data_IF_830934975397
#
_entry.id   IF_830934975397
#
_cell.length_a   1.000
_cell.length_b   1.000
_cell.length_c   1.000
_cell.angle_alpha   90.00
_cell.angle_beta   90.00
_cell.angle_gamma   90.00
#
_symmetry.space_group_name_H-M   'P 1'
#
loop_
_entity.id
_entity.type
_entity.pdbx_description
1 polymer ?
#
# COMPACT_ATOMS: atom_id res chain seq x y z
N UNK A 1 -4.15 19.21 3.94
CA UNK A 1 -4.74 17.51 4.38
C UNK A 1 -3.96 16.75 3.24
N UNK A 2 -3.75 15.50 3.93
CA UNK A 2 -3.08 14.19 3.64
C UNK A 2 -3.83 13.83 2.30
N UNK A 3 -2.98 13.43 1.45
CA UNK A 3 -3.79 13.40 0.05
C UNK A 3 -3.59 11.52 -0.17
N UNK A 4 -2.95 11.12 1.05
CA UNK A 4 -2.91 9.34 0.63
C UNK A 4 -2.57 9.25 2.45
N UNK A 5 -4.00 8.18 2.98
CA UNK A 5 -3.75 7.84 4.25
C UNK A 5 -3.35 6.17 4.35
N UNK A 6 -2.69 5.91 5.61
CA UNK A 6 -2.68 4.86 6.14
C UNK A 6 -3.33 4.87 7.45
N UNK A 7 -3.84 3.49 7.75
CA UNK A 7 -4.37 2.98 8.89
C UNK A 7 -4.34 1.89 9.36
N UNK A 8 -4.56 1.26 10.70
CA UNK A 8 -4.78 -0.10 11.02
C UNK A 8 -6.29 -0.48 10.77
N UNK A 9 -7.10 -2.06 10.10
CA UNK A 9 -8.19 -2.02 10.30
C UNK A 9 -8.72 -2.59 11.65
N UNK A 10 -9.66 -2.21 11.96
CA UNK A 10 -10.04 -1.73 13.21
C UNK A 10 -10.14 -3.83 13.85
N UNK A 11 -10.19 -3.79 14.57
CA UNK A 11 -9.79 -5.50 15.12
C UNK A 11 -9.31 -6.60 14.50
N UNK A 12 -8.33 -6.01 13.35
CA UNK A 12 -7.47 -6.42 12.73
C UNK A 12 -6.16 -6.53 12.48
N UNK A 13 -5.22 -6.61 13.80
CA UNK A 13 -3.93 -6.26 13.82
C UNK A 13 -3.61 -7.13 13.33
N UNK A 14 -2.25 -7.33 12.45
CA UNK A 14 -1.31 -6.14 12.37
C UNK A 14 -2.30 -5.57 10.73
N UNK A 15 -3.08 -5.64 9.91
CA UNK A 15 -3.33 -5.36 8.87
C UNK A 15 -3.61 -3.91 8.65
N UNK A 16 -3.10 -3.27 7.43
CA UNK A 16 -3.14 -1.99 7.15
C UNK A 16 -4.27 -1.60 6.03
N UNK A 17 -4.94 -0.64 6.02
CA UNK A 17 -5.66 0.05 5.15
C UNK A 17 -4.54 1.48 4.33
N UNK A 18 -4.26 1.66 2.68
CA UNK A 18 -3.86 2.45 2.26
C UNK A 18 -4.83 3.01 1.83
N UNK A 19 -5.44 4.10 1.79
CA UNK A 19 -6.39 4.83 0.82
C UNK A 19 -6.33 6.06 0.80
N UNK A 20 -6.56 6.08 -1.06
CA UNK A 20 -6.22 7.33 -1.87
C UNK A 20 -7.36 8.96 -1.97
N UNK A 21 -6.79 9.76 -2.04
CA UNK A 21 -8.15 10.74 -2.39
C UNK A 21 -8.06 11.06 -3.69
N UNK A 22 -8.64 11.82 -4.45
CA UNK A 22 -8.65 12.09 -5.87
C UNK A 22 -7.83 12.19 -6.70
N UNK A 23 -6.55 12.98 -5.89
CA UNK A 23 -5.41 13.55 -6.27
C UNK A 23 -4.47 13.47 -5.32
N UNK A 24 -3.76 12.42 -5.19
CA UNK A 24 -2.70 11.45 -4.30
C UNK A 24 -1.30 12.47 -4.79
N UNK A 25 -1.09 12.66 -3.87
CA UNK A 25 0.75 13.50 -4.20
C UNK A 25 1.50 12.34 -4.13
N UNK A 26 2.84 12.52 -4.71
CA UNK A 26 3.99 11.65 -4.14
C UNK A 26 4.95 11.99 -3.13
N UNK A 27 4.50 12.77 -2.28
CA UNK A 27 5.29 12.93 -1.10
C UNK A 27 4.31 11.99 -0.09
N UNK A 28 3.07 12.04 -0.04
CA UNK A 28 2.20 11.29 0.88
C UNK A 28 2.38 9.74 0.33
N UNK A 29 2.28 9.47 -0.55
CA UNK A 29 2.74 7.98 -1.16
C UNK A 29 3.96 7.44 -0.44
N UNK A 30 5.26 8.92 0.06
CA UNK A 30 6.22 7.99 0.47
C UNK A 30 6.21 8.27 1.70
N UNK A 31 5.27 9.18 1.92
CA UNK A 31 5.20 8.83 3.84
C UNK A 31 4.48 7.33 4.00
N UNK A 32 3.54 7.37 3.56
CA UNK A 32 2.66 6.47 3.62
C UNK A 32 3.29 4.55 3.56
N UNK A 33 4.12 4.99 3.03
CA UNK A 33 5.35 3.81 2.72
C UNK A 33 6.49 4.03 3.95
N UNK A 34 6.97 5.33 4.20
CA UNK A 34 7.26 4.97 5.16
C UNK A 34 6.70 4.43 6.45
N UNK A 35 5.82 4.45 7.09
CA UNK A 35 5.17 4.32 7.97
C UNK A 35 4.49 2.97 7.49
N UNK A 36 4.09 2.23 6.76
CA UNK A 36 4.08 0.65 6.33
C UNK A 36 5.10 0.00 6.90
N UNK A 37 6.13 0.35 6.63
CA UNK A 37 7.98 0.08 6.51
C UNK A 37 7.99 -0.53 8.41
N UNK A 38 7.77 1.13 9.23
CA UNK A 38 7.67 1.25 10.23
C UNK A 38 6.92 -0.04 10.74
N UNK A 39 5.68 -0.18 10.93
CA UNK A 39 5.14 -0.78 11.49
C UNK A 39 4.80 -2.49 11.23
N UNK A 40 5.50 -3.40 10.00
CA UNK A 40 5.92 -4.38 9.51
C UNK A 40 7.32 -4.32 10.23
N UNK A 41 8.59 -3.68 10.95
CA UNK A 41 9.59 -3.65 11.72
C UNK A 41 8.94 -4.03 13.52
N UNK A 42 7.86 -3.09 13.58
CA UNK A 42 7.48 -3.42 14.70
C UNK A 42 6.35 -4.52 14.98
N UNK A 43 5.51 -5.05 14.03
CA UNK A 43 4.81 -6.23 15.04
C UNK A 43 6.16 -7.50 14.70
N UNK A 44 6.74 -7.77 13.65
CA UNK A 44 7.41 -8.84 12.87
C UNK A 44 6.89 -10.06 12.89
N UNK A 45 5.42 -9.96 12.18
CA UNK A 45 4.53 -10.92 11.93
C UNK A 45 4.29 -10.37 10.27
N UNK A 46 3.80 -11.15 9.55
CA UNK A 46 2.94 -11.09 8.17
C UNK A 46 1.92 -10.31 8.47
N UNK A 47 2.16 -8.77 7.83
CA UNK A 47 1.11 -7.77 7.35
C UNK A 47 0.42 -7.73 6.24
N UNK A 48 -1.17 -7.12 6.24
CA UNK A 48 -1.58 -7.46 4.96
C UNK A 48 -1.87 -5.96 4.47
N UNK A 49 -1.23 -5.50 3.77
CA UNK A 49 -1.73 -4.43 3.11
C UNK A 49 -2.76 -3.90 1.82
N UNK A 50 -3.68 -3.22 2.23
CA UNK A 50 -4.77 -3.21 1.49
C UNK A 50 -4.64 -1.71 0.66
N UNK A 51 -4.14 -1.50 -0.62
CA UNK A 51 -3.92 -0.34 -1.16
C UNK A 51 -5.03 0.28 -1.97
N UNK A 52 -6.22 0.91 -1.96
CA UNK A 52 -7.57 1.41 -2.23
C UNK A 52 -6.80 2.38 -3.02
N UNK A 53 -7.38 2.52 -4.65
CA UNK A 53 -6.93 3.39 -5.43
C UNK A 53 -7.72 3.74 -6.29
N UNK A 54 -9.54 3.59 -5.85
CA UNK A 54 -10.62 4.11 -6.24
C UNK A 54 -10.63 5.21 -6.93
N UNK A 55 -10.56 6.10 -5.79
CA UNK A 55 -10.53 7.34 -5.78
C UNK A 55 -10.00 8.21 -6.48
N UNK A 56 -8.90 7.85 -7.20
CA UNK A 56 -7.66 7.85 -8.08
C UNK A 56 -7.21 7.13 -9.45
N UNK A 57 -8.22 6.63 -10.62
CA UNK A 57 -7.59 5.67 -11.03
C UNK A 57 -6.84 6.35 -12.38
N UNK A 58 -6.75 7.65 -12.57
CA UNK A 58 -5.88 7.86 -13.29
C UNK A 58 -4.18 7.94 -12.53
N UNK A 59 -4.00 8.37 -11.20
CA UNK A 59 -3.15 8.11 -10.94
C UNK A 59 -1.49 6.85 -11.65
N UNK A 60 -0.65 7.71 -11.73
CA UNK A 60 0.47 6.57 -12.01
C UNK A 60 0.83 5.77 -11.12
N UNK A 61 0.88 4.57 -10.83
CA UNK A 61 1.27 3.43 -9.82
C UNK A 61 2.66 3.42 -9.67
N UNK A 62 3.44 3.93 -10.38
CA UNK A 62 5.15 3.60 -10.63
C UNK A 62 5.52 3.77 -9.68
N UNK A 63 5.53 4.88 -8.65
CA UNK A 63 6.27 4.98 -7.40
C UNK A 63 5.66 4.09 -6.39
N UNK A 64 3.98 3.50 -6.23
CA UNK A 64 3.40 2.93 -5.20
C UNK A 64 4.03 1.35 -5.87
N UNK A 65 4.06 1.06 -6.95
CA UNK A 65 4.76 -0.44 -7.44
C UNK A 65 6.53 -0.41 -6.81
N UNK A 66 7.21 0.86 -7.05
CA UNK A 66 8.72 1.33 -6.68
C UNK A 66 8.91 0.61 -5.48
N UNK A 67 8.04 1.37 -4.30
CA UNK A 67 8.01 0.89 -2.89
C UNK A 67 7.49 0.21 -2.50
N UNK A 68 6.52 -0.82 -2.87
CA UNK A 68 6.01 -1.76 -2.37
C UNK A 68 6.94 -2.81 -2.77
N UNK A 69 7.67 -3.15 -3.89
CA UNK A 69 8.39 -3.84 -4.54
C UNK A 69 9.51 -4.19 -3.27
N UNK A 70 9.93 -2.90 -2.33
CA UNK A 70 11.02 -2.33 -1.98
C UNK A 70 11.15 -3.43 -0.61
N UNK A 71 9.61 -3.30 -0.11
CA UNK A 71 9.01 -3.50 0.97
C UNK A 71 8.65 -5.42 0.87
N UNK A 72 8.37 -5.88 0.07
CA UNK A 72 8.45 -7.11 -0.61
C UNK A 72 9.50 -8.05 -0.41
N UNK A 73 10.51 -7.46 -0.27
CA UNK A 73 12.00 -7.60 0.22
C UNK A 73 12.64 -7.90 1.69
N UNK A 74 11.09 -7.60 2.32
CA UNK A 74 11.43 -7.71 3.89
C UNK A 74 11.57 -9.16 4.19
N UNK A 75 12.45 -9.51 5.38
CA UNK A 75 12.18 -10.41 6.00
C UNK A 75 10.60 -11.54 6.07
N UNK A 76 9.63 -10.20 6.40
CA UNK A 76 8.27 -11.17 6.72
C UNK A 76 8.01 -10.24 5.80
N UNK A 77 7.62 -10.67 4.41
CA UNK A 77 6.97 -10.14 3.38
C UNK A 77 5.53 -10.07 3.33
N UNK A 78 4.81 -8.82 3.20
CA UNK A 78 3.60 -8.59 3.51
C UNK A 78 2.76 -9.05 2.34
N UNK A 79 1.31 -9.42 2.84
CA UNK A 79 0.51 -9.85 1.83
C UNK A 79 -0.09 -8.33 0.98
N UNK A 80 -0.47 -8.10 -0.32
CA UNK A 80 -0.91 -7.16 -0.86
C UNK A 80 -2.21 -7.92 -2.12
N UNK A 81 -3.40 -6.25 -1.17
CA UNK A 81 -4.80 -6.37 -2.02
C UNK A 81 -4.71 -5.11 -2.29
N UNK A 82 -4.70 -5.09 -3.81
CA UNK A 82 -4.84 -3.58 -4.04
C UNK A 82 -6.44 -3.59 -4.80
N UNK A 83 -7.39 -2.67 -4.52
CA UNK A 83 -8.51 -2.74 -4.69
C UNK A 83 -8.64 -1.50 -5.49
N UNK A 84 -9.36 -1.36 -6.63
CA UNK A 84 -9.19 -0.94 -8.04
C UNK A 84 -9.64 -0.87 -9.14
N UNK A 85 -9.96 -0.16 -10.40
CA UNK A 85 -10.61 -0.90 -11.55
C UNK A 85 -9.67 -0.30 -12.38
N UNK A 86 -8.64 0.04 -12.86
CA UNK A 86 -7.47 0.20 -13.57
C UNK A 86 -6.78 -0.86 -13.80
N UNK A 87 -6.30 -1.40 -14.88
CA UNK A 87 -5.34 -2.31 -15.34
C UNK A 87 -3.99 -2.49 -14.59
N UNK A 88 -3.53 -1.17 -14.31
CA UNK A 88 -2.31 -1.04 -13.26
C UNK A 88 -2.58 -2.24 -11.93
N UNK A 89 -3.80 -1.85 -11.14
CA UNK A 89 -3.87 -2.21 -9.86
C UNK A 89 -3.97 -3.94 -10.12
N UNK A 90 -4.71 -4.02 -10.95
CA UNK A 90 -4.25 -5.48 -11.43
C UNK A 90 -3.09 -6.14 -11.74
N UNK A 91 -1.99 -5.49 -12.49
CA UNK A 91 -0.61 -5.34 -12.58
C UNK A 91 -0.04 -5.62 -11.36
N UNK A 92 -0.35 -4.64 -10.14
CA UNK A 92 0.06 -4.59 -8.89
C UNK A 92 -0.33 -6.09 -8.34
N UNK A 93 -1.76 -6.28 -8.35
CA UNK A 93 -1.60 -7.30 -7.43
C UNK A 93 -1.35 -8.91 -8.17
N UNK A 94 -1.18 -8.86 -9.45
CA UNK A 94 -0.41 -10.22 -10.28
C UNK A 94 1.03 -10.05 -9.50
N UNK A 95 1.76 -9.14 -9.65
CA UNK A 95 3.25 -9.16 -9.14
C UNK A 95 3.47 -9.24 -7.65
N UNK A 96 2.56 -8.97 -7.15
CA UNK A 96 2.92 -8.84 -5.43
C UNK A 96 2.23 -10.10 -4.91
N UNK A 97 1.74 -10.91 -5.73
CA UNK A 97 1.17 -12.83 -5.40
C UNK A 97 2.15 -13.59 -5.61
N UNK A 98 3.06 -13.32 -6.65
CA UNK A 98 4.37 -14.47 -7.28
C UNK A 98 5.28 -14.40 -5.92
#
# INVERSE_FOLDING_TARGET
MSTVIVETLENQNPHLLMAWSKSPDDADVLKAFASIREHINQVGEQVCIIVDVTASPNYNLRLTFTEALQIQNLPTPPCWLVVGKNRLSAYIARLLQA
#
